data_IF_913584194957
#
_entry.id   IF_913584194957
#
_cell.length_a   1.000
_cell.length_b   1.000
_cell.length_c   1.000
_cell.angle_alpha   90.00
_cell.angle_beta   90.00
_cell.angle_gamma   90.00
#
_symmetry.space_group_name_H-M   'P 1'
#
loop_
_entity.id
_entity.type
_entity.pdbx_description
1 polymer ?
#
# COMPACT_ATOMS: atom_id res chain seq x y z
N UNK A 1 -20.44 8.41 -5.35
CA UNK A 1 -18.94 8.34 -6.10
C UNK A 1 -19.00 9.89 -6.25
N UNK A 2 -18.07 10.60 -6.44
CA UNK A 2 -17.63 12.09 -6.58
C UNK A 2 -17.04 12.14 -7.93
N UNK A 3 -17.57 13.06 -9.00
CA UNK A 3 -16.27 13.29 -10.15
C UNK A 3 -16.22 14.93 -10.00
N UNK A 4 -14.81 15.34 -10.27
CA UNK A 4 -14.04 16.34 -9.73
C UNK A 4 -13.77 17.20 -11.29
N UNK A 5 -13.74 18.06 -11.97
CA UNK A 5 -13.60 18.00 -13.15
C UNK A 5 -11.98 19.07 -12.89
N UNK A 6 -11.02 19.52 -13.70
CA UNK A 6 -9.75 19.86 -13.40
C UNK A 6 -9.31 20.72 -14.65
N UNK A 7 -8.59 21.49 -15.16
CA UNK A 7 -7.58 22.30 -15.87
C UNK A 7 -6.51 21.58 -16.42
N UNK A 8 -6.43 20.30 -15.91
CA UNK A 8 -5.10 19.18 -16.19
C UNK A 8 -5.34 19.35 -17.60
N UNK A 9 -4.35 18.75 -18.46
CA UNK A 9 -3.97 18.25 -19.90
C UNK A 9 -4.81 16.84 -19.50
N UNK A 10 -5.57 16.41 -20.90
CA UNK A 10 -6.04 15.19 -20.54
C UNK A 10 -5.06 14.16 -20.51
N UNK A 11 -3.83 14.47 -21.24
CA UNK A 11 -2.96 13.02 -21.72
C UNK A 11 -2.49 13.00 -19.92
N UNK A 12 -2.56 13.77 -19.10
CA UNK A 12 -2.73 13.27 -17.77
C UNK A 12 -3.15 12.39 -16.88
N UNK A 13 -4.56 12.86 -17.02
CA UNK A 13 -5.47 11.50 -16.44
C UNK A 13 -6.17 10.09 -17.13
N UNK A 14 -5.36 10.14 -18.56
CA UNK A 14 -5.55 9.13 -19.36
C UNK A 14 -5.28 7.71 -18.73
N UNK A 15 -5.78 6.56 -18.54
CA UNK A 15 -5.65 5.22 -18.48
C UNK A 15 -5.45 5.02 -16.81
N UNK A 16 -6.19 5.44 -15.68
CA UNK A 16 -6.06 5.53 -14.30
C UNK A 16 -4.84 6.28 -14.10
N UNK A 17 -3.80 6.97 -14.94
CA UNK A 17 -2.53 7.36 -14.65
C UNK A 17 -2.69 7.88 -13.03
N UNK A 18 -3.92 9.05 -12.83
CA UNK A 18 -3.70 9.22 -11.20
C UNK A 18 -4.40 8.32 -10.11
N UNK A 19 -4.13 7.22 -10.34
CA UNK A 19 -4.71 6.05 -9.18
C UNK A 19 -3.89 5.73 -8.06
N UNK A 20 -4.89 6.28 -6.62
CA UNK A 20 -3.97 6.31 -5.90
C UNK A 20 -3.35 7.75 -5.45
N UNK A 21 -3.48 8.47 -6.31
CA UNK A 21 -3.42 9.94 -6.01
C UNK A 21 -4.46 10.62 -5.01
N UNK A 22 -3.99 11.73 -4.33
CA UNK A 22 -4.57 12.36 -2.87
C UNK A 22 -4.52 13.65 -3.45
N UNK A 23 -5.89 14.35 -3.61
CA UNK A 23 -5.88 15.79 -4.24
C UNK A 23 -6.34 16.57 -2.62
N UNK A 24 -6.10 18.13 -2.51
CA UNK A 24 -6.33 18.57 -1.50
C UNK A 24 -5.86 20.34 -1.82
N UNK A 25 -6.03 21.28 -0.54
CA UNK A 25 -6.01 22.60 -1.07
C UNK A 25 -4.51 22.64 -1.06
N UNK A 26 -3.75 23.95 -1.89
CA UNK A 26 -2.68 24.36 -1.58
C UNK A 26 -1.72 24.02 -0.16
N UNK A 27 -0.48 23.76 -0.02
CA UNK A 27 0.04 23.41 1.49
C UNK A 27 -0.65 22.59 2.29
N UNK A 28 -1.66 21.99 2.47
CA UNK A 28 -2.69 20.49 3.30
C UNK A 28 -1.99 19.43 3.31
N UNK A 29 -1.12 19.33 2.26
CA UNK A 29 -1.19 17.93 2.00
C UNK A 29 0.08 17.38 2.43
N UNK A 30 0.27 16.24 3.26
CA UNK A 30 1.67 15.21 3.90
C UNK A 30 2.32 15.46 1.77
N UNK A 31 4.00 15.74 2.66
CA UNK A 31 5.08 15.04 1.69
C UNK A 31 4.98 14.14 0.98
N UNK A 32 5.49 13.70 0.15
CA UNK A 32 4.94 12.27 -0.72
C UNK A 32 6.82 11.56 -0.18
N UNK A 33 6.27 9.92 0.21
CA UNK A 33 7.30 9.47 0.81
C UNK A 33 7.32 8.52 -0.24
N UNK A 34 8.79 7.86 -0.16
CA UNK A 34 8.75 6.31 -0.74
C UNK A 34 9.08 5.47 0.42
N UNK A 35 8.92 5.64 1.81
CA UNK A 35 9.45 4.71 2.59
C UNK A 35 8.55 5.06 3.89
N UNK A 36 8.22 3.88 4.65
CA UNK A 36 7.07 3.89 5.49
C UNK A 36 7.66 2.94 6.23
N UNK A 37 7.35 3.20 7.74
CA UNK A 37 7.03 2.43 8.72
C UNK A 37 5.74 2.18 9.11
N UNK A 38 5.28 0.41 9.15
CA UNK A 38 3.83 -0.45 9.33
C UNK A 38 4.07 -1.32 10.21
N UNK A 39 2.83 -0.82 11.15
CA UNK A 39 2.35 -1.86 12.61
C UNK A 39 1.65 -3.01 11.77
N UNK A 40 2.15 -4.31 11.86
CA UNK A 40 1.22 -5.63 10.93
C UNK A 40 0.78 -6.29 11.87
N UNK A 41 -0.44 -6.87 11.32
CA UNK A 41 -1.07 -7.64 11.77
C UNK A 41 -1.73 -8.56 10.64
N UNK A 42 -0.51 -9.87 10.91
CA UNK A 42 -0.89 -10.93 10.11
C UNK A 42 -1.87 -11.31 10.47
N UNK A 43 -3.26 -12.38 9.20
CA UNK A 43 -4.09 -13.21 9.67
C UNK A 43 -3.83 -14.83 9.65
N UNK A 44 -4.48 -15.53 9.76
CA UNK A 44 -4.01 -16.89 10.25
C UNK A 44 -3.92 -17.65 8.34
N UNK A 45 -4.50 -17.05 7.97
CA UNK A 45 -5.16 -17.63 6.73
C UNK A 45 -5.01 -16.62 5.38
N UNK A 46 -4.64 -16.76 4.45
CA UNK A 46 -4.63 -16.02 3.10
C UNK A 46 -6.21 -15.60 2.76
N UNK A 47 -6.82 -14.76 2.68
CA UNK A 47 -7.93 -14.38 2.10
C UNK A 47 -7.87 -14.50 0.71
N UNK A 48 -9.05 -15.27 0.10
CA UNK A 48 -9.78 -15.17 -1.33
C UNK A 48 -9.02 -16.92 -1.80
N UNK A 49 -8.17 -17.76 -0.90
CA UNK A 49 -7.73 -18.87 -1.34
C UNK A 49 -9.20 -19.33 -1.11
N UNK A 50 -9.18 -20.74 -2.02
CA UNK A 50 -10.64 -22.12 -1.90
C UNK A 50 -9.85 -23.14 -0.94
N UNK A 51 -8.53 -23.03 -0.88
CA UNK A 51 -8.02 -23.72 0.16
C UNK A 51 -7.34 -22.80 1.20
N UNK A 52 -6.98 -23.28 2.56
CA UNK A 52 -6.83 -22.29 3.39
C UNK A 52 -5.30 -22.44 3.70
N UNK A 53 -4.73 -21.53 2.94
CA UNK A 53 -2.84 -21.41 3.25
C UNK A 53 -2.86 -20.32 4.40
N UNK A 54 -2.18 -20.98 5.16
CA UNK A 54 -1.43 -20.25 6.05
C UNK A 54 -0.48 -19.16 5.83
N UNK A 55 -0.63 -18.01 6.73
CA UNK A 55 0.08 -17.05 6.44
C UNK A 55 1.21 -17.18 7.02
N UNK A 56 2.81 -17.03 6.80
CA UNK A 56 4.16 -17.26 7.25
C UNK A 56 4.50 -15.46 6.95
N UNK A 57 5.12 -15.88 8.23
CA UNK A 57 5.80 -13.95 8.63
C UNK A 57 6.20 -13.23 7.30
N UNK A 58 6.40 -12.34 7.74
CA UNK A 58 7.30 -11.13 6.73
C UNK A 58 8.47 -11.46 6.96
N UNK A 59 9.58 -11.35 5.38
CA UNK A 59 10.80 -11.47 5.10
C UNK A 59 11.09 -10.84 5.22
N UNK A 60 12.43 -9.57 5.45
CA UNK A 60 13.35 -8.94 4.86
C UNK A 60 14.19 -8.90 3.05
N UNK A 61 13.62 -8.09 2.44
CA UNK A 61 13.80 -8.26 0.92
C UNK A 61 12.56 -8.52 0.25
N UNK A 62 11.47 -9.44 1.00
CA UNK A 62 10.47 -9.72 0.25
C UNK A 62 9.52 -8.49 -0.71
N UNK A 63 8.50 -9.05 -1.59
CA UNK A 63 8.21 -8.05 -2.53
C UNK A 63 6.67 -8.22 -1.92
N UNK A 64 5.85 -6.97 -1.66
CA UNK A 64 4.82 -7.15 -0.95
C UNK A 64 3.89 -5.92 -1.73
N UNK A 65 2.83 -6.45 -2.29
CA UNK A 65 1.52 -4.82 -2.54
C UNK A 65 0.94 -4.70 -1.34
N UNK A 66 1.35 -3.59 -1.38
CA UNK A 66 0.01 -2.42 -0.24
C UNK A 66 -0.85 -1.50 -0.69
N UNK A 67 -1.65 -1.65 -0.16
CA UNK A 67 -3.05 -0.76 -0.73
C UNK A 67 -3.67 0.11 0.53
N UNK A 68 -2.89 1.78 0.34
CA UNK A 68 -2.77 2.51 1.64
C UNK A 68 -4.21 3.85 0.30
N UNK A 69 -5.39 3.70 1.48
CA UNK A 69 -5.94 4.77 0.83
C UNK A 69 -6.58 4.20 -0.72
N UNK A 70 -6.48 4.91 -1.23
CA UNK A 70 -6.77 3.99 -2.88
C UNK A 70 -5.78 3.25 -3.92
N UNK A 71 -4.14 3.84 -2.61
CA UNK A 71 -2.97 3.30 -3.87
C UNK A 71 -2.63 1.93 -3.91
N UNK A 72 -2.68 1.14 -5.01
CA UNK A 72 -2.27 0.04 -4.82
C UNK A 72 -0.65 0.69 -5.24
N UNK A 73 0.88 -0.45 -4.19
CA UNK A 73 1.41 0.22 -4.97
C UNK A 73 2.21 -1.38 -4.62
N UNK A 74 3.44 -1.31 -5.04
CA UNK A 74 4.58 -2.69 -5.19
C UNK A 74 5.22 -2.20 -4.25
N UNK A 75 5.91 -2.81 -3.37
CA UNK A 75 7.23 -2.32 -1.96
C UNK A 75 8.08 -3.49 -1.88
N UNK A 76 8.98 -2.82 -1.45
CA UNK A 76 10.39 -3.98 -0.42
C UNK A 76 10.16 -3.97 0.30
N UNK A 77 10.22 -5.45 1.30
CA UNK A 77 10.82 -5.07 2.30
C UNK A 77 12.07 -4.96 3.09
N UNK A 78 12.22 -3.46 3.51
CA UNK A 78 14.19 -3.47 4.26
C UNK A 78 14.16 -3.91 5.16
N UNK A 79 13.76 -3.87 6.27
CA UNK A 79 13.49 -4.47 7.54
C UNK A 79 12.16 -5.11 8.15
N UNK A 80 12.63 -6.26 9.07
CA UNK A 80 11.24 -6.34 9.68
C UNK A 80 11.60 -6.38 11.94
N UNK A 81 10.81 -5.93 12.25
CA UNK A 81 11.42 -5.94 13.92
C UNK A 81 9.97 -6.32 14.56
N UNK A 82 9.82 -7.55 14.99
CA UNK A 82 8.78 -8.00 15.54
C UNK A 82 7.27 -7.48 14.73
N UNK A 83 6.34 -6.54 15.23
CA UNK A 83 5.55 -6.54 14.34
C UNK A 83 5.33 -5.09 13.80
N UNK A 84 6.92 -4.64 13.42
CA UNK A 84 6.87 -3.55 12.80
C UNK A 84 7.72 -4.13 11.45
N UNK A 85 7.42 -3.45 10.16
CA UNK A 85 8.24 -3.85 8.82
C UNK A 85 8.28 -2.76 8.29
N UNK A 86 9.84 -1.84 7.91
CA UNK A 86 10.26 -0.86 6.93
C UNK A 86 9.83 -1.51 5.38
N UNK A 87 9.55 -0.14 5.31
CA UNK A 87 9.02 -0.96 3.26
C UNK A 87 9.69 0.50 2.42
N UNK A 88 9.89 0.02 1.45
CA UNK A 88 10.75 0.96 0.36
C UNK A 88 9.28 1.19 -0.83
N UNK A 89 8.88 1.91 -1.07
CA UNK A 89 7.70 1.85 -2.32
C UNK A 89 8.33 2.15 -3.74
N UNK A 90 8.02 1.31 -5.01
CA UNK A 90 8.49 1.62 -6.14
C UNK A 90 7.85 3.12 -6.51
N UNK A 91 6.83 3.71 -6.37
CA UNK A 91 6.38 5.12 -6.25
C UNK A 91 5.85 5.73 -5.21
N UNK A 92 6.29 7.30 -4.83
CA UNK A 92 5.80 7.85 -4.27
C UNK A 92 4.22 7.07 -3.79
N UNK A 93 4.38 7.61 -2.64
CA UNK A 93 2.75 7.96 -1.89
C UNK A 93 2.55 9.47 -1.03
N UNK A 94 1.62 9.50 -0.95
CA UNK A 94 1.36 10.73 -0.15
C UNK A 94 0.68 9.94 0.80
N UNK A 95 1.24 9.77 2.38
CA UNK A 95 1.13 9.10 3.38
C UNK A 95 0.37 10.09 4.85
N UNK A 96 -0.47 9.67 5.07
CA UNK A 96 -1.11 10.37 6.57
C UNK A 96 -0.93 9.78 7.39
N UNK A 97 -0.54 10.27 8.94
CA UNK A 97 -0.02 10.00 10.09
C UNK A 97 -1.25 8.88 10.41
N UNK A 98 -0.63 7.49 10.65
CA UNK A 98 -1.80 6.37 11.21
C UNK A 98 -2.91 6.04 9.73
N UNK A 99 -2.64 6.19 8.42
CA UNK A 99 -2.79 5.89 7.56
C UNK A 99 -3.14 4.07 7.52
N UNK A 100 -4.25 3.41 7.08
CA UNK A 100 -4.51 2.36 7.30
C UNK A 100 -4.08 1.35 6.21
N UNK A 101 -3.18 0.14 6.17
CA UNK A 101 -3.09 -0.98 4.62
C UNK A 101 -3.55 -2.14 4.74
N UNK A 102 -3.47 -2.10 3.56
CA UNK A 102 -3.86 -3.74 3.23
C UNK A 102 -2.90 -3.84 2.91
N UNK A 103 -2.46 -5.30 3.12
CA UNK A 103 -1.27 -6.28 2.91
C UNK A 103 -1.34 -7.43 2.29
N UNK A 104 -1.07 -7.30 1.00
CA UNK A 104 -0.65 -8.55 0.36
C UNK A 104 0.28 -9.22 -0.20
N UNK A 105 0.27 -10.50 -0.83
CA UNK A 105 1.23 -11.04 -0.64
C UNK A 105 1.00 -11.78 -1.81
N UNK A 106 2.31 -12.65 -2.86
CA UNK A 106 1.98 -13.41 -4.38
C UNK A 106 2.83 -14.59 -3.75
N UNK A 107 0.98 -15.33 -4.13
CA UNK A 107 0.76 -16.62 -3.99
C UNK A 107 0.35 -17.48 -5.19
N UNK A 108 1.13 -18.67 -5.45
CA UNK A 108 0.45 -19.36 -6.70
C UNK A 108 -0.02 -18.23 -7.58
N UNK A 109 1.27 -17.20 -8.26
CA UNK A 109 0.50 -16.24 -9.21
C UNK A 109 -0.40 -15.15 -8.94
N UNK A 110 -1.05 -15.23 -7.58
CA UNK A 110 -2.46 -14.42 -7.25
C UNK A 110 -1.33 -13.47 -5.74
N UNK A 111 -1.82 -12.14 -6.45
CA UNK A 111 -2.65 -11.47 -4.52
C UNK A 111 -3.11 -11.60 -4.10
N UNK A 112 -2.42 -12.63 -2.75
CA UNK A 112 -3.54 -12.99 -1.84
C UNK A 112 -3.68 -11.64 -0.63
N UNK A 113 -4.36 -11.92 0.39
CA UNK A 113 -4.20 -10.54 1.39
C UNK A 113 -4.32 -11.68 2.94
N UNK A 114 -2.88 -10.69 2.93
CA UNK A 114 -2.13 -11.59 4.17
C UNK A 114 -2.69 -11.01 5.44
N UNK A 115 -3.20 -9.76 6.03
CA UNK A 115 -3.22 -8.72 6.95
C UNK A 115 -2.89 -7.12 6.61
N UNK A 116 -3.13 -7.06 7.83
CA UNK A 116 -3.81 -5.52 7.88
C UNK A 116 -2.69 -4.69 8.61
N UNK A 117 -2.54 -3.16 8.80
CA UNK A 117 -1.62 -2.36 9.42
C UNK A 117 -1.95 -1.40 9.15
N UNK A 118 -0.84 -0.52 10.21
CA UNK A 118 -0.77 1.10 10.39
C UNK A 118 0.25 1.99 10.08
N UNK A 119 0.41 2.39 8.68
CA UNK A 119 1.49 2.85 8.66
C UNK A 119 1.60 4.49 9.22
N UNK A 120 3.23 4.95 9.54
CA UNK A 120 3.39 6.68 9.93
C UNK A 120 4.14 6.81 9.31
N UNK A 121 3.80 7.93 9.04
CA UNK A 121 4.79 8.87 7.77
C UNK A 121 6.15 9.20 8.22
#
# INVERSE_FOLDING_TARGET
MVAVATKLDPSMTRSDSLIGSVIGEPGTLPENSYNAKIEVNLFDTAVGSSDEIKVSSIQTGESLRLSIGTAPLLSKVTSVRGKTMEVQFKRPVCLFENSKVAISRRIAERWRLIGAGIANG
#
